data_IF_130522382688
#
_entry.id   IF_130522382688
#
_cell.length_a   1.000
_cell.length_b   1.000
_cell.length_c   1.000
_cell.angle_alpha   90.00
_cell.angle_beta   90.00
_cell.angle_gamma   90.00
#
_symmetry.space_group_name_H-M   'P 1'
#
loop_
_entity.id
_entity.type
_entity.pdbx_description
1 polymer ?
#
# COMPACT_ATOMS: atom_id res chain seq x y z
N UNK A 1 8.36 8.46 18.12
CA UNK A 1 9.63 8.68 17.41
C UNK A 1 8.88 8.01 15.69
N UNK A 2 8.15 9.12 14.97
CA UNK A 2 7.22 8.34 14.16
C UNK A 2 7.46 9.35 12.73
N UNK A 3 8.67 10.06 12.78
CA UNK A 3 8.85 11.17 11.80
C UNK A 3 8.89 9.95 10.60
N UNK A 4 9.03 8.90 10.36
CA UNK A 4 9.72 7.98 8.99
C UNK A 4 7.97 7.47 8.43
N UNK A 5 7.12 7.49 8.97
CA UNK A 5 5.73 6.75 9.00
C UNK A 5 4.98 8.47 8.27
N UNK A 6 5.69 9.61 9.61
CA UNK A 6 4.41 10.71 8.92
C UNK A 6 5.22 11.32 7.56
N UNK A 7 6.38 10.84 6.70
CA UNK A 7 7.19 11.49 5.88
C UNK A 7 6.51 10.59 5.22
N UNK A 8 6.26 9.21 4.64
CA UNK A 8 6.02 8.49 4.27
C UNK A 8 3.61 9.13 3.95
N UNK A 9 3.43 9.16 4.63
CA UNK A 9 1.79 9.34 4.85
C UNK A 9 1.78 10.52 4.01
N UNK A 10 2.86 11.70 4.08
CA UNK A 10 3.09 13.10 3.16
C UNK A 10 3.06 12.75 1.99
N UNK A 11 4.14 11.92 1.85
CA UNK A 11 4.62 11.37 -0.06
C UNK A 11 3.08 10.93 -0.35
N UNK A 12 2.19 9.67 0.36
CA UNK A 12 0.87 9.36 -0.01
C UNK A 12 0.46 10.61 -0.58
N UNK A 13 -0.29 11.49 0.17
CA UNK A 13 -0.93 12.36 0.19
C UNK A 13 -0.81 13.34 -1.26
N UNK A 14 0.69 13.60 -1.23
CA UNK A 14 1.49 14.48 -2.01
C UNK A 14 0.98 13.37 -3.69
N UNK A 15 0.91 12.27 -3.46
CA UNK A 15 1.29 11.64 -5.00
C UNK A 15 -0.33 11.65 -5.30
N UNK A 16 -1.54 11.00 -4.74
CA UNK A 16 -2.66 10.89 -4.58
C UNK A 16 -3.28 12.58 -5.20
N UNK A 17 -2.87 14.15 -4.84
CA UNK A 17 -3.29 15.04 -5.20
C UNK A 17 -2.64 15.24 -6.65
N UNK A 18 -1.76 14.01 -6.71
CA UNK A 18 -0.78 14.19 -8.44
C UNK A 18 -1.60 13.43 -9.32
N UNK A 19 -2.71 12.36 -9.00
CA UNK A 19 -3.37 11.42 -9.50
C UNK A 19 -4.37 12.28 -10.61
N UNK A 20 -4.85 12.14 -11.73
CA UNK A 20 -5.71 12.48 -12.23
C UNK A 20 -6.92 12.32 -11.48
N UNK A 21 -8.13 13.30 -11.97
CA UNK A 21 -9.52 13.51 -11.32
C UNK A 21 -10.14 12.33 -11.44
N UNK A 22 -10.12 11.51 -12.47
CA UNK A 22 -11.01 10.21 -12.97
C UNK A 22 -10.07 9.12 -11.98
N UNK A 23 -8.94 9.20 -11.62
CA UNK A 23 -8.24 7.91 -11.14
C UNK A 23 -8.75 8.26 -9.34
N UNK A 24 -8.44 9.31 -8.92
CA UNK A 24 -8.85 9.81 -7.58
C UNK A 24 -10.54 9.25 -7.73
N UNK A 25 -11.17 9.57 -8.13
CA UNK A 25 -13.04 9.20 -8.33
C UNK A 25 -12.91 7.85 -8.05
N UNK A 26 -12.12 7.22 -8.96
CA UNK A 26 -12.60 6.16 -9.45
C UNK A 26 -11.75 4.93 -7.69
N UNK A 27 -10.65 5.66 -7.28
CA UNK A 27 -10.09 4.89 -6.14
C UNK A 27 -11.13 5.30 -4.79
N UNK A 28 -11.99 6.13 -4.78
CA UNK A 28 -12.73 7.01 -3.79
C UNK A 28 -13.80 6.31 -3.51
N UNK A 29 -14.61 5.91 -5.42
CA UNK A 29 -15.87 5.43 -5.18
C UNK A 29 -15.42 3.71 -4.63
N UNK A 30 -14.50 2.95 -4.71
CA UNK A 30 -14.07 1.68 -4.00
C UNK A 30 -13.79 1.50 -2.63
N UNK A 31 -14.53 1.16 -1.59
CA UNK A 31 -13.97 0.86 -0.29
C UNK A 31 -13.02 0.02 0.50
N UNK A 32 -11.70 0.08 -0.58
CA UNK A 32 -10.97 -1.20 -0.47
C UNK A 32 -9.77 -1.37 0.87
N UNK A 33 -10.32 -0.14 2.00
CA UNK A 33 -9.72 -0.13 3.23
C UNK A 33 -10.60 -1.63 4.13
N UNK A 34 -12.23 -1.79 3.80
CA UNK A 34 -13.14 -2.50 4.07
C UNK A 34 -12.94 -3.58 3.69
N UNK A 35 -12.42 -3.51 2.31
CA UNK A 35 -11.84 -5.41 1.69
C UNK A 35 -11.19 -5.51 2.55
N UNK A 36 -9.84 -4.81 2.50
CA UNK A 36 -8.82 -5.44 3.44
C UNK A 36 -8.68 -5.90 5.03
N UNK A 37 -9.67 -5.04 5.41
CA UNK A 37 -10.08 -5.55 7.05
C UNK A 37 -11.00 -6.50 6.98
N UNK A 38 -11.76 -6.93 6.00
CA UNK A 38 -12.60 -8.35 5.95
C UNK A 38 -11.72 -9.44 5.68
N UNK A 39 -10.43 -9.26 4.94
CA UNK A 39 -9.56 -10.27 4.95
C UNK A 39 -8.68 -11.07 6.42
N UNK A 40 -9.23 -9.64 7.70
CA UNK A 40 -8.68 -10.56 8.92
C UNK A 40 -9.51 -11.69 9.26
N UNK A 41 -10.77 -11.09 8.58
CA UNK A 41 -12.34 -12.55 9.23
C UNK A 41 -11.81 -13.68 8.48
N UNK A 42 -11.14 -13.94 7.29
CA UNK A 42 -11.06 -14.86 5.89
C UNK A 42 -9.66 -15.74 6.42
N UNK A 43 -8.65 -15.15 6.98
CA UNK A 43 -7.35 -15.52 6.58
C UNK A 43 -6.43 -15.28 7.95
N UNK A 44 -7.00 -14.49 9.20
CA UNK A 44 -6.56 -14.48 10.14
C UNK A 44 -5.50 -13.38 10.55
N UNK A 45 -5.11 -12.65 9.50
CA UNK A 45 -3.94 -11.62 9.59
C UNK A 45 -4.07 -10.32 11.08
N UNK A 46 -2.79 -10.60 11.33
CA UNK A 46 -2.76 -9.40 12.44
C UNK A 46 -2.72 -8.28 11.90
N UNK A 47 -3.58 -7.02 13.00
CA UNK A 47 -3.53 -5.81 12.75
C UNK A 47 -2.45 -5.00 12.00
N UNK A 48 -1.36 -5.63 12.32
CA UNK A 48 0.01 -4.58 12.10
C UNK A 48 0.30 -5.32 10.49
N UNK A 49 -0.49 -6.59 10.13
CA UNK A 49 0.02 -7.49 8.95
C UNK A 49 -1.03 -6.31 8.02
N UNK A 50 -2.14 -6.02 8.71
CA UNK A 50 -3.27 -5.26 7.64
C UNK A 50 -2.85 -3.60 7.34
N UNK A 51 -2.40 -3.22 8.60
CA UNK A 51 -1.86 -2.01 8.44
C UNK A 51 -0.78 -2.09 7.40
N UNK A 52 0.01 -2.68 7.16
CA UNK A 52 1.40 -2.76 6.29
C UNK A 52 0.54 -3.39 4.99
N UNK A 53 -0.21 -4.07 4.89
CA UNK A 53 -1.03 -4.49 3.50
C UNK A 53 -1.88 -3.19 2.87
N UNK A 54 -2.34 -2.62 3.64
CA UNK A 54 -2.90 -1.00 3.23
C UNK A 54 -1.83 -0.13 2.88
N UNK A 55 -0.80 -0.10 3.47
CA UNK A 55 -0.06 0.94 3.42
C UNK A 55 0.60 0.91 1.88
N UNK A 56 1.12 -0.64 1.82
CA UNK A 56 1.67 -0.97 0.96
C UNK A 56 0.44 -0.83 -0.42
N UNK A 57 -0.50 -1.42 -0.57
CA UNK A 57 -2.07 -0.96 -1.63
C UNK A 57 -1.91 0.54 -1.94
N UNK A 58 -2.15 1.50 -1.01
CA UNK A 58 -2.40 2.63 -0.79
C UNK A 58 -0.94 3.46 -1.71
N UNK A 59 0.57 3.41 -1.86
CA UNK A 59 1.57 3.25 -2.34
C UNK A 59 1.40 2.99 -3.46
N UNK A 60 1.02 1.80 -4.34
CA UNK A 60 0.59 1.11 -5.25
C UNK A 60 -0.22 1.90 -6.14
N UNK A 61 -1.62 2.48 -5.46
CA UNK A 61 -2.47 3.19 -6.18
C UNK A 61 -2.22 3.98 -6.48
N UNK A 62 -1.27 4.89 -5.68
CA UNK A 62 -0.53 6.18 -6.20
C UNK A 62 0.77 6.03 -6.84
N UNK A 63 0.88 5.06 -7.46
CA UNK A 63 1.76 4.90 -8.56
C UNK A 63 3.25 5.01 -7.87
N UNK A 64 3.40 5.08 -6.46
CA UNK A 64 4.91 4.88 -6.12
C UNK A 64 5.37 4.00 -5.90
N UNK A 65 4.83 2.57 -6.30
CA UNK A 65 5.28 1.02 -6.26
C UNK A 65 4.91 0.83 -7.62
N UNK A 66 5.77 -0.02 -8.14
CA UNK A 66 5.66 -0.90 -9.48
C UNK A 66 4.62 -2.31 -9.17
N UNK A 67 3.71 -2.21 -9.68
CA UNK A 67 3.32 -3.64 -9.70
C UNK A 67 4.10 -4.91 -9.76
N UNK A 68 5.10 -4.74 -9.81
CA UNK A 68 6.13 -6.41 -10.13
C UNK A 68 6.66 -6.03 -8.78
N UNK A 69 6.92 -5.03 -8.38
CA UNK A 69 7.56 -4.81 -6.71
C UNK A 69 6.71 -4.96 -5.69
N UNK A 70 4.67 -4.96 -5.74
CA UNK A 70 4.11 -5.04 -5.31
C UNK A 70 4.35 -6.25 -4.37
N UNK A 71 4.29 -7.62 -4.65
CA UNK A 71 4.62 -8.91 -3.75
C UNK A 71 5.59 -8.79 -2.98
N UNK A 72 6.52 -8.30 -3.33
CA UNK A 72 8.09 -8.16 -2.54
C UNK A 72 8.21 -7.01 -1.75
N UNK A 73 7.40 -6.15 -1.71
CA UNK A 73 7.01 -5.19 -0.66
C UNK A 73 6.01 -5.78 0.23
N UNK A 74 5.10 -7.03 0.23
CA UNK A 74 4.20 -7.62 1.10
C UNK A 74 5.38 -8.14 1.57
N UNK A 75 6.01 -8.81 1.11
CA UNK A 75 6.50 -10.22 1.32
C UNK A 75 7.65 -9.59 2.77
N UNK A 76 7.95 -8.59 2.23
CA UNK A 76 9.12 -7.98 3.05
C UNK A 76 8.63 -7.59 4.50
N UNK A 77 7.39 -6.76 4.55
CA UNK A 77 6.86 -6.15 5.68
C UNK A 77 5.91 -6.81 6.64
N UNK A 78 4.78 -7.77 5.75
CA UNK A 78 3.83 -8.73 6.39
C UNK A 78 4.50 -9.55 6.93
N UNK A 79 5.97 -10.11 6.72
CA UNK A 79 6.91 -10.76 7.11
C UNK A 79 5.97 -13.03 6.67
N UNK A 80 4.99 -12.55 5.52
CA UNK A 80 4.44 -13.96 5.22
C UNK A 80 5.78 -14.38 4.28
N UNK A 81 5.14 -15.92 3.99
CA UNK A 81 5.88 -17.13 3.12
C UNK A 81 5.25 -16.69 1.69
N UNK A 82 6.23 -16.66 0.69
CA UNK A 82 5.95 -16.22 -0.98
C UNK A 82 4.82 -16.81 -1.12
N UNK A 83 4.24 -18.60 -0.74
CA UNK A 83 3.05 -19.07 -1.16
C UNK A 83 2.02 -18.33 -1.01
N UNK A 84 1.73 -17.64 0.14
CA UNK A 84 0.55 -16.57 0.69
C UNK A 84 0.45 -15.70 -0.06
N UNK A 85 1.66 -15.25 -0.10
CA UNK A 85 1.49 -14.06 -1.46
C UNK A 85 0.80 -13.79 -2.39
N UNK A 86 1.45 -14.79 -3.32
CA UNK A 86 0.80 -15.06 -4.37
C UNK A 86 -0.96 -15.34 -4.48
N UNK A 87 -1.76 -15.73 -3.38
CA UNK A 87 -2.77 -15.86 -2.79
C UNK A 87 -3.43 -14.61 -2.88
N UNK A 88 -2.55 -14.47 -1.82
CA UNK A 88 -3.02 -12.84 -1.29
C UNK A 88 -3.34 -11.47 -2.50
N UNK A 89 -2.17 -11.46 -3.20
CA UNK A 89 -1.96 -10.52 -4.36
C UNK A 89 -3.45 -10.95 -5.73
N UNK A 90 -3.73 -12.33 -5.72
CA UNK A 90 -4.62 -12.50 -6.30
C UNK A 90 -6.12 -11.99 -6.02
N UNK A 91 -6.11 -12.33 -4.80
CA UNK A 91 -7.67 -12.07 -3.82
C UNK A 91 -7.66 -10.56 -3.79
N UNK A 92 -6.38 -9.75 -3.39
CA UNK A 92 -6.41 -7.96 -4.13
C UNK A 92 -6.55 -7.70 -5.17
N UNK A 93 -6.11 -8.21 -6.17
CA UNK A 93 -6.49 -8.03 -7.96
C UNK A 93 -7.86 -8.24 -8.05
N UNK A 94 -8.80 -9.24 -7.73
CA UNK A 94 -9.85 -9.59 -7.89
C UNK A 94 -10.77 -8.49 -7.19
N UNK A 95 -10.67 -8.67 -5.31
CA UNK A 95 -11.58 -7.38 -4.87
C UNK A 95 -11.36 -6.22 -5.05
N UNK A 96 -9.94 -5.60 -4.80
CA UNK A 96 -9.85 -4.49 -5.07
C UNK A 96 -9.42 -3.72 -6.41
N UNK A 97 -8.46 -4.11 -7.49
CA UNK A 97 -7.89 -3.29 -8.16
C UNK A 97 -8.63 -4.08 -9.43
N UNK A 98 -9.70 -4.74 -9.75
CA UNK A 98 -10.49 -4.75 -10.35
C UNK A 98 -11.88 -4.29 -10.79
N UNK A 99 -11.82 -3.88 -9.41
CA UNK A 99 -13.19 -2.74 -9.30
C UNK A 99 -12.55 -1.35 -9.52
N UNK A 100 -11.67 -0.85 -8.70
CA UNK A 100 -10.90 0.23 -9.53
C UNK A 100 -11.11 0.76 -10.69
N UNK A 101 -10.36 -0.35 -11.39
CA UNK A 101 -9.85 -0.57 -12.82
C UNK A 101 -11.54 -0.31 -13.61
N UNK A 102 -12.69 -1.32 -13.28
CA UNK A 102 -13.86 -0.88 -13.50
C UNK A 102 -14.31 0.10 -13.69
N UNK A 103 -14.28 1.25 -12.43
CA UNK A 103 -14.38 2.57 -11.63
C UNK A 103 -13.99 3.45 -12.88
N UNK A 104 -12.51 3.28 -12.94
CA UNK A 104 -12.06 4.08 -14.13
C UNK A 104 -12.45 4.24 -15.61
N UNK A 105 -13.11 3.01 -16.25
CA UNK A 105 -13.19 2.46 -17.52
C UNK A 105 -14.70 3.49 -17.80
N UNK A 106 -15.50 3.22 -16.46
CA UNK A 106 -16.95 3.84 -16.17
C UNK A 106 -16.29 5.38 -16.31
N UNK A 107 -15.83 5.75 -15.48
CA UNK A 107 -15.75 7.30 -15.14
C UNK A 107 -14.78 8.27 -16.74
N UNK A 108 -13.75 7.09 -17.80
CA UNK A 108 -13.33 7.84 -18.75
C UNK A 108 -14.63 7.91 -19.89
N UNK A 109 -16.10 6.34 -19.75
CA UNK A 109 -16.57 6.44 -20.95
C UNK A 109 -17.77 7.42 -20.84
N UNK A 110 -17.96 7.94 -19.06
CA UNK A 110 -19.05 8.88 -19.18
C UNK A 110 -18.36 10.57 -19.32
N UNK A 111 -17.36 10.64 -19.54
CA UNK A 111 -16.52 11.93 -20.06
C UNK A 111 -16.57 12.32 -21.61
N UNK A 112 -16.27 11.02 -22.43
CA UNK A 112 -16.00 10.35 -23.84
C UNK A 112 -17.64 10.49 -24.26
N UNK A 113 -18.77 10.53 -23.97
CA UNK A 113 -20.20 11.00 -24.24
C UNK A 113 -19.87 12.40 -24.07
N UNK A 114 -20.14 13.35 -25.36
CA UNK A 114 -20.48 14.68 -25.07
C UNK A 114 -21.94 14.71 -24.90
N UNK A 115 -22.60 15.14 -23.99
CA UNK A 115 -23.66 15.42 -23.35
C UNK A 115 -24.22 16.13 -24.55
N UNK A 116 -25.35 15.71 -24.86
CA UNK A 116 -26.63 15.68 -25.86
C UNK A 116 -27.45 16.35 -25.14
N UNK A 117 -27.38 17.81 -25.36
CA UNK A 117 -27.97 18.61 -24.40
C UNK A 117 -29.49 17.79 -24.51
N UNK A 118 -29.72 18.05 -22.74
CA UNK A 118 -31.09 18.85 -22.37
C UNK A 118 -31.29 19.57 -21.66
N UNK A 119 -32.14 20.76 -22.43
CA UNK A 119 -31.87 22.09 -21.79
C UNK A 119 -33.18 21.55 -20.55
N UNK A 120 -33.03 21.32 -19.54
CA UNK A 120 -34.54 21.29 -18.72
C UNK A 120 -34.68 22.82 -18.01
N UNK A 121 -36.10 23.55 -19.14
CA UNK A 121 -36.06 24.41 -19.11
C UNK A 121 -36.88 25.23 -17.47
N UNK A 122 -36.59 26.08 -16.80
CA UNK A 122 -37.24 26.71 -16.37
C UNK A 122 -38.36 27.48 -16.65
N UNK A 123 -39.73 27.38 -16.06
CA UNK A 123 -40.06 28.77 -15.58
C UNK A 123 -40.27 29.09 -14.20
N UNK A 124 -39.85 29.67 -13.55
CA UNK A 124 -40.30 30.51 -12.76
C UNK A 124 -40.84 30.61 -11.15
N UNK A 125 -40.69 31.56 -10.47
CA UNK A 125 -40.49 32.87 -9.78
C UNK A 125 -40.77 32.46 -7.92
N UNK A 126 -40.29 32.94 -7.45
CA UNK A 126 -40.01 33.53 -6.29
C UNK A 126 -38.58 34.22 -5.48
N UNK A 127 -38.18 35.58 -5.89
CA UNK A 127 -38.02 36.96 -5.13
C UNK A 127 -37.66 36.64 -4.08
N UNK A 128 -36.73 37.67 -3.15
CA UNK A 128 -36.04 38.72 -3.71
C UNK A 128 -34.45 38.64 -2.77
N UNK A 129 -33.60 39.48 -3.40
CA UNK A 129 -33.09 40.81 -2.73
C UNK A 129 -31.95 40.16 -1.58
N UNK A 130 -30.84 40.49 -1.48
CA UNK A 130 -30.06 41.64 -0.88
C UNK A 130 -28.41 41.65 -2.10
N UNK A 131 -27.78 42.69 -2.35
CA UNK A 131 -26.86 42.64 -2.77
C UNK A 131 -25.95 42.70 -1.21
N UNK A 132 -24.76 42.81 -1.95
CA UNK A 132 -23.80 43.27 -1.86
C UNK A 132 -22.12 43.10 -2.53
N UNK A 133 -21.92 44.30 -3.62
CA UNK A 133 -20.89 44.23 -4.36
C UNK A 133 -19.87 44.68 -3.82
N UNK A 134 -18.39 44.10 -3.98
CA UNK A 134 -17.23 44.84 -4.25
C UNK A 134 -16.31 43.93 -5.45
N UNK A 135 -16.38 44.65 -6.49
CA UNK A 135 -15.24 44.60 -7.40
C UNK A 135 -13.96 44.85 -6.88
N UNK A 136 -13.15 43.97 -7.83
CA UNK A 136 -11.54 44.07 -8.37
C UNK A 136 -10.95 42.82 -8.77
N UNK A 137 -11.04 42.91 -10.51
CA UNK A 137 -10.45 43.21 -11.19
C UNK A 137 -8.57 43.17 -11.00
N UNK A 138 -7.93 42.12 -11.46
CA UNK A 138 -6.53 42.05 -11.53
C UNK A 138 -6.04 40.89 -12.99
N UNK A 139 -6.61 41.00 -14.01
CA UNK A 139 -6.50 40.23 -15.43
C UNK A 139 -5.21 40.44 -15.59
N UNK A 140 -4.87 39.32 -15.17
CA UNK A 140 -3.19 38.79 -15.65
C UNK A 140 -3.15 38.37 -17.14
N UNK A 141 -2.30 38.96 -18.15
CA UNK A 141 -2.69 38.58 -19.48
C UNK A 141 -2.09 37.26 -19.71
N UNK A 142 -2.63 36.27 -20.60
CA UNK A 142 -2.53 35.34 -21.26
C UNK A 142 -1.63 35.57 -22.34
N UNK A 143 -0.67 34.78 -21.74
CA UNK A 143 0.61 34.84 -23.08
C UNK A 143 0.37 33.81 -23.96
N UNK A 144 0.46 34.21 -25.47
CA UNK A 144 -0.69 34.15 -26.62
C UNK A 144 -0.22 32.87 -27.26
N UNK A 145 -0.46 32.11 -27.47
CA UNK A 145 -0.23 30.56 -28.16
C UNK A 145 0.52 30.43 -29.28
N UNK A 146 1.10 31.93 -29.97
CA UNK A 146 2.07 32.30 -30.72
C UNK A 146 3.54 32.02 -30.70
N UNK A 147 3.20 32.25 -29.32
CA UNK A 147 4.54 32.46 -28.45
C UNK A 147 5.40 30.78 -27.81
N UNK A 148 4.34 30.03 -27.91
CA UNK A 148 4.66 28.69 -27.77
C UNK A 148 5.16 27.93 -29.22
N UNK A 149 4.40 28.13 -30.01
CA UNK A 149 5.17 27.59 -31.73
C UNK A 149 6.59 28.10 -31.76
N UNK A 150 6.87 29.24 -31.74
CA UNK A 150 8.35 29.79 -31.84
C UNK A 150 9.59 28.76 -30.82
N UNK A 151 9.24 27.78 -29.73
CA UNK A 151 9.67 26.78 -29.00
C UNK A 151 9.77 26.01 -29.81
N UNK A 152 9.16 25.31 -30.43
CA UNK A 152 8.64 23.89 -31.03
C UNK A 152 10.14 24.18 -32.66
N UNK A 153 10.07 24.89 -33.74
CA UNK A 153 10.99 25.30 -34.47
C UNK A 153 12.43 25.38 -34.71
N UNK A 154 13.06 25.79 -33.67
CA UNK A 154 14.17 25.58 -33.69
C UNK A 154 14.97 24.85 -32.06
N UNK A 155 14.98 23.60 -31.99
CA UNK A 155 16.16 22.49 -30.95
C UNK A 155 17.34 22.43 -30.89
N UNK A 156 18.00 23.29 -31.86
CA UNK A 156 19.29 22.95 -32.02
C UNK A 156 20.57 24.01 -31.86
N UNK A 157 20.35 24.94 -30.36
CA UNK A 157 21.24 26.34 -30.20
C UNK A 157 21.47 25.77 -28.43
N UNK A 158 21.15 24.73 -28.14
CA UNK A 158 21.90 24.37 -26.62
C UNK A 158 22.95 23.54 -26.41
N UNK A 159 23.62 23.16 -27.33
CA UNK A 159 24.91 22.41 -27.09
C UNK A 159 26.15 22.84 -27.34
N UNK A 160 26.60 24.25 -26.56
CA UNK A 160 28.50 24.35 -26.45
C UNK A 160 28.55 24.74 -25.18
N UNK A 161 29.26 23.94 -24.04
CA UNK A 161 30.37 24.33 -23.08
C UNK A 161 30.49 22.56 -22.45
N UNK A 162 31.53 21.93 -21.99
CA UNK A 162 32.48 21.99 -22.64
C UNK A 162 33.31 20.74 -22.69
N UNK A 163 34.36 20.55 -23.43
CA UNK A 163 35.28 19.84 -23.91
C UNK A 163 36.49 19.28 -22.47
N UNK A 164 36.85 18.62 -22.09
CA UNK A 164 38.47 18.25 -21.61
C UNK A 164 38.88 17.73 -22.15
N UNK A 165 40.21 18.04 -22.53
CA UNK A 165 41.29 17.70 -23.34
C UNK A 165 42.30 16.88 -23.04
N UNK A 166 42.77 15.33 -24.02
CA UNK A 166 43.91 15.02 -23.70
C UNK A 166 43.67 13.50 -22.84
N UNK A 167 44.09 12.60 -23.12
CA UNK A 167 45.58 11.67 -24.01
C UNK A 167 44.94 10.54 -23.95
N UNK A 168 45.43 9.99 -25.80
CA UNK A 168 45.45 8.22 -26.32
C UNK A 168 46.81 8.01 -26.02
N UNK A 169 46.75 6.70 -25.25
CA UNK A 169 48.00 6.16 -25.73
C UNK A 169 47.32 4.39 -25.48
N UNK A 170 47.86 4.39 -26.42
CA UNK A 170 47.71 2.47 -27.33
C UNK A 170 48.87 1.50 -26.71
N UNK A 171 48.49 0.22 -27.07
CA UNK A 171 48.26 -0.56 -26.62
C UNK A 171 49.53 -2.02 -26.19
N UNK A 172 49.42 -3.01 -25.39
CA UNK A 172 50.25 -4.03 -25.35
C UNK A 172 49.54 -5.15 -25.42
N UNK A 173 49.53 -6.35 -26.26
CA UNK A 173 49.39 -7.77 -26.40
C UNK A 173 50.22 -8.17 -25.07
N UNK A 174 49.64 -9.41 -24.44
CA UNK A 174 50.63 -10.55 -23.89
C UNK A 174 49.63 -11.74 -23.98
N UNK A 175 48.56 -12.71 -24.31
CA UNK A 175 48.64 -14.00 -23.88
C UNK A 175 49.82 -14.56 -23.62
N UNK A 176 50.29 -15.38 -23.07
CA UNK A 176 49.71 -17.20 -22.95
C UNK A 176 49.18 -17.95 -21.91
N UNK A 177 48.78 -19.11 -22.57
CA UNK A 177 48.59 -20.73 -22.36
C UNK A 177 48.49 -21.47 -20.95
N UNK A 178 47.40 -21.76 -21.38
CA UNK A 178 47.20 -23.44 -20.33
C UNK A 178 47.99 -24.18 -19.67
N UNK A 179 48.17 -24.49 -18.77
CA UNK A 179 47.41 -26.93 -18.34
C UNK A 179 47.69 -26.71 -16.96
N UNK A 180 46.92 -27.88 -16.59
CA UNK A 180 46.62 -28.09 -15.48
C UNK A 180 47.40 -28.78 -14.94
N UNK A 181 47.61 -28.76 -13.12
CA UNK A 181 48.10 -29.34 -12.28
C UNK A 181 47.17 -29.85 -10.92
N UNK A 182 46.94 -31.40 -11.30
CA UNK A 182 46.45 -32.35 -10.13
C UNK A 182 47.02 -33.06 -9.29
N UNK A 183 46.34 -33.45 -8.43
CA UNK A 183 46.63 -34.55 -6.79
C UNK A 183 47.08 -33.49 -5.75
N UNK A 184 46.95 -33.98 -4.60
CA UNK A 184 46.09 -35.03 -3.71
C UNK A 184 45.42 -34.66 -2.52
N UNK A 185 44.26 -35.09 -2.34
CA UNK A 185 43.32 -35.17 -0.80
C UNK A 185 44.56 -36.27 0.03
N UNK A 186 44.67 -36.09 1.16
CA UNK A 186 44.49 -36.76 2.21
C UNK A 186 44.93 -36.15 3.09
N UNK A 187 44.72 -35.92 4.57
CA UNK A 187 44.34 -35.99 6.22
C UNK A 187 45.61 -34.80 6.35
N UNK A 188 45.28 -33.95 7.25
CA UNK A 188 45.13 -34.45 9.11
C UNK A 188 44.43 -33.38 9.91
N UNK A 189 43.92 -34.27 11.00
CA UNK A 189 43.24 -33.23 12.56
C UNK A 189 44.85 -32.69 12.75
N UNK A 190 44.20 -31.48 13.32
CA UNK A 190 45.48 -30.72 13.99
C UNK A 190 44.36 -29.41 14.65
N UNK A 191 44.12 -29.47 15.89
CA UNK A 191 44.12 -28.08 16.66
C UNK A 191 44.76 -27.37 16.59
N UNK A 192 43.99 -26.00 16.70
CA UNK A 192 44.91 -24.79 16.96
C UNK A 192 44.20 -23.68 17.53
N UNK A 193 43.66 -23.55 19.15
CA UNK A 193 43.50 -22.30 19.71
C UNK A 193 43.90 -20.94 19.14
N UNK A 194 42.61 -19.93 18.80
CA UNK A 194 43.26 -18.94 19.49
C UNK A 194 41.70 -17.75 19.34
N UNK A 195 41.22 -17.07 19.91
CA UNK A 195 39.92 -16.08 19.48
C UNK A 195 39.07 -15.88 20.32
N UNK A 196 39.09 -15.53 21.63
CA UNK A 196 38.22 -15.50 22.47
C UNK A 196 38.14 -13.29 21.84
N UNK A 197 37.01 -13.24 21.11
CA UNK A 197 36.13 -12.35 21.33
C UNK A 197 35.49 -11.95 22.41
N UNK A 198 35.25 -11.21 23.14
CA UNK A 198 34.70 -10.73 24.21
C UNK A 198 33.28 -9.84 23.33
N UNK A 199 32.70 -10.59 22.98
CA UNK A 199 31.11 -9.73 22.34
C UNK A 199 30.61 -9.65 23.37
N UNK A 200 30.48 -8.54 23.39
CA UNK A 200 29.44 -7.63 24.71
C UNK A 200 28.05 -7.81 24.35
N UNK A 201 27.35 -8.54 24.84
CA UNK A 201 25.84 -9.23 24.52
C UNK A 201 25.23 -8.19 24.50
N UNK A 202 24.74 -8.15 23.42
CA UNK A 202 23.71 -7.05 22.80
C UNK A 202 22.46 -6.79 23.80
N UNK A 203 22.13 -5.48 23.75
CA UNK A 203 20.99 -4.85 24.92
C UNK A 203 19.70 -5.88 24.82
N UNK A 204 19.51 -6.52 23.54
CA UNK A 204 18.42 -7.59 23.07
C UNK A 204 18.71 -9.17 23.59
N UNK A 205 20.16 -9.54 23.58
CA UNK A 205 20.42 -10.80 24.61
C UNK A 205 20.21 -10.62 25.94
N UNK A 206 20.64 -9.34 26.67
CA UNK A 206 20.63 -9.07 27.81
C UNK A 206 18.62 -9.04 28.67
N UNK A 207 17.93 -8.34 27.30
CA UNK A 207 16.64 -9.20 27.64
C UNK A 207 15.63 -10.19 27.58
N UNK A 208 15.93 -10.80 26.83
CA UNK A 208 15.63 -12.14 25.93
C UNK A 208 16.00 -13.35 27.07
N UNK A 209 17.97 -12.91 28.14
CA UNK A 209 17.60 -14.01 29.11
C UNK A 209 17.52 -13.92 30.48
N UNK A 210 16.90 -12.88 30.46
CA UNK A 210 15.86 -12.29 31.99
C UNK A 210 14.78 -13.75 31.59
N UNK A 211 14.98 -14.56 32.35
CA UNK A 211 13.44 -15.09 33.19
C UNK A 211 12.48 -14.16 33.27
N UNK A 212 11.34 -13.65 32.36
CA UNK A 212 10.14 -12.83 32.68
C UNK A 212 9.37 -14.00 33.90
N UNK A 213 9.32 -13.88 34.91
CA UNK A 213 8.24 -14.35 35.55
C UNK A 213 7.27 -13.66 35.79
N UNK A 214 5.99 -14.39 34.86
CA UNK A 214 4.69 -13.31 34.66
C UNK A 214 3.90 -13.69 36.02
N UNK A 215 3.86 -12.75 36.83
CA UNK A 215 3.01 -12.69 38.55
C UNK A 215 1.67 -13.46 37.43
N UNK A 216 1.69 -14.93 38.09
CA UNK A 216 0.76 -15.50 37.64
C UNK A 216 -0.48 -14.97 38.66
N UNK A 217 -1.76 -14.55 38.49
CA UNK A 217 -2.93 -13.56 38.97
C UNK A 217 -3.57 -15.01 39.10
N UNK A 218 -3.70 -15.41 40.66
CA UNK A 218 -4.80 -16.33 40.83
C UNK A 218 -6.24 -15.51 40.89
N UNK A 219 -7.17 -15.49 39.61
CA UNK A 219 -8.62 -15.16 39.73
C UNK A 219 -9.49 -15.89 40.20
N UNK A 220 -9.72 -16.06 41.50
CA UNK A 220 -11.23 -16.69 42.00
C UNK A 220 -12.18 -16.11 41.26
N UNK A 221 -12.78 -17.04 40.36
CA UNK A 221 -14.01 -16.74 40.11
C UNK A 221 -14.92 -18.04 40.49
N UNK A 222 -15.21 -17.76 41.99
CA UNK A 222 -16.00 -17.96 42.46
C UNK A 222 -17.42 -17.87 42.24
N UNK A 223 -18.05 -18.44 41.56
CA UNK A 223 -19.60 -19.12 41.22
C UNK A 223 -20.08 -19.31 42.37
N UNK A 224 -20.51 -18.18 43.28
CA UNK A 224 -21.29 -18.67 44.09
C UNK A 224 -23.25 -17.88 44.23
N UNK A 225 -23.52 -18.59 42.51
CA UNK A 225 -24.55 -18.13 42.47
C UNK A 225 -25.66 -19.59 42.05
N UNK A 226 -25.30 -20.53 42.03
CA UNK A 226 -25.88 -21.54 41.79
C UNK A 226 -26.44 -22.52 43.28
N UNK A 227 -27.11 -22.28 44.40
CA UNK A 227 -28.07 -22.71 45.28
C UNK A 227 -29.43 -21.98 44.82
N UNK A 228 -30.06 -22.36 44.49
CA UNK A 228 -31.58 -22.45 44.62
C UNK A 228 -31.97 -23.91 43.80
N UNK A 229 -32.67 -24.68 44.79
CA UNK A 229 -33.56 -25.62 44.87
C UNK A 229 -34.68 -25.06 43.75
N UNK A 230 -35.04 -25.68 42.35
CA UNK A 230 -36.37 -26.12 42.24
C UNK A 230 -36.91 -26.50 41.03
N UNK A 231 -36.58 -28.03 41.46
CA UNK A 231 -37.72 -29.01 40.61
C UNK A 231 -38.68 -28.69 38.84
N UNK A 232 -38.21 -29.61 37.69
CA UNK A 232 -38.74 -29.70 36.93
C UNK A 232 -40.09 -29.83 35.98
N UNK A 233 -40.87 -28.98 36.04
CA UNK A 233 -41.92 -28.93 35.31
C UNK A 233 -41.96 -29.16 33.85
N UNK A 234 -41.80 -30.19 32.89
CA UNK A 234 -42.04 -30.20 31.34
C UNK A 234 -43.47 -29.45 31.22
N UNK A 235 -43.10 -28.49 30.05
CA UNK A 235 -44.07 -28.34 29.20
C UNK A 235 -43.92 -28.85 27.78
N UNK A 236 -44.78 -29.06 27.30
CA UNK A 236 -44.44 -29.62 26.01
C UNK A 236 -44.42 -28.50 24.79
N UNK A 237 -43.94 -28.40 23.82
CA UNK A 237 -43.52 -27.49 22.54
C UNK A 237 -44.79 -27.19 22.07
N UNK A 238 -45.49 -26.61 21.76
CA UNK A 238 -46.79 -26.19 20.78
C UNK A 238 -45.49 -25.85 19.67
N UNK A 239 -45.77 -26.43 18.60
CA UNK A 239 -45.72 -26.15 17.11
C UNK A 239 -46.69 -24.67 16.75
N UNK A 240 -45.42 -23.53 16.28
CA UNK A 240 -46.04 -22.48 15.64
C UNK A 240 -46.65 -22.23 14.28
N UNK A 241 -46.95 -23.78 13.64
CA UNK A 241 -47.45 -23.55 12.23
C UNK A 241 -49.08 -24.74 12.49
N UNK A 242 -49.31 -24.98 13.42
CA UNK A 242 -51.02 -25.68 13.52
C UNK A 242 -52.01 -24.46 13.52
N UNK A 243 -52.09 -24.47 12.23
CA UNK A 243 -53.42 -23.51 12.04
C UNK A 243 -54.85 -24.52 12.52
N UNK A 244 -55.15 -23.55 13.33
CA UNK A 244 -56.32 -24.22 14.26
C UNK A 244 -57.72 -23.74 12.84
N UNK A 245 -58.63 -24.80 13.04
CA UNK A 245 -59.84 -24.11 11.70
C UNK A 245 -60.52 -24.04 13.30
N UNK A 246 -61.31 -23.08 12.78
CA UNK A 246 -62.75 -22.62 13.52
C UNK A 246 -63.72 -21.92 11.96
#
# INVERSE_FOLDING_TARGET
MDTTVDLLQIKINKAREELSEESRRAIDAVDWKTIILGMRAEKGYSYTQLENLELETELLLCGLINPEDYPKEIEKRMGIPKANIDELVNEMNEKVFKKIREELVKNVERKKTPENRQPVSEPEKQSLETSSEIAHADEKPMEGREELLRKIEHPDLLKQKELPAGNPMEPKEQTPKASPVNIPKDTILGDIALGDKKETPSILTQKLSGSFQIPTVQTDHSLNNLSQNNIPNSTPKVDPYRETLD
#
